data_IF_258271361102
#
_entry.id   IF_258271361102
#
_cell.length_a   1.000
_cell.length_b   1.000
_cell.length_c   1.000
_cell.angle_alpha   90.00
_cell.angle_beta   90.00
_cell.angle_gamma   90.00
#
_symmetry.space_group_name_H-M   'P 1'
#
loop_
_entity.id
_entity.type
_entity.pdbx_description
1 polymer ?
#
# COMPACT_ATOMS: atom_id res chain seq x y z
N UNK A 1 1.22 11.03 11.37
CA UNK A 1 2.03 10.36 10.81
C UNK A 1 1.65 10.35 9.06
N UNK A 2 2.74 10.54 8.39
CA UNK A 2 2.42 9.88 6.78
C UNK A 2 2.75 8.15 6.94
N UNK A 3 2.00 7.45 6.31
CA UNK A 3 2.04 6.18 6.11
C UNK A 3 2.11 6.10 4.24
N UNK A 4 2.88 4.74 3.94
CA UNK A 4 2.73 5.12 2.70
C UNK A 4 2.38 2.98 1.94
N UNK A 5 1.16 2.74 1.45
CA UNK A 5 0.54 1.64 1.20
C UNK A 5 0.64 1.27 0.04
N UNK A 6 0.84 -0.17 -0.21
CA UNK A 6 1.60 -0.70 -1.99
C UNK A 6 0.75 -1.60 -2.12
N UNK A 7 0.40 -1.69 -3.26
CA UNK A 7 -0.43 -2.38 -4.27
C UNK A 7 0.68 -3.94 -4.59
N UNK A 8 1.31 -4.59 -4.54
CA UNK A 8 2.88 -4.76 -5.14
C UNK A 8 2.02 -5.36 -6.31
N UNK A 9 2.43 -5.75 -7.62
CA UNK A 9 2.22 -6.03 -9.19
C UNK A 9 3.28 -5.75 -9.84
N UNK A 10 3.50 -6.95 -10.59
CA UNK A 10 4.70 -6.98 -11.83
C UNK A 10 4.77 -5.75 -12.86
N UNK A 11 3.13 -5.67 -13.27
CA UNK A 11 2.74 -5.12 -14.14
C UNK A 11 2.54 -3.34 -13.88
N UNK A 12 1.80 -3.83 -12.83
CA UNK A 12 0.94 -2.58 -12.19
C UNK A 12 1.31 -2.66 -10.63
N UNK A 13 1.51 -1.66 -9.83
CA UNK A 13 2.33 -1.82 -8.79
C UNK A 13 1.59 -0.66 -7.84
N UNK A 14 0.43 -0.19 -7.23
CA UNK A 14 -0.51 0.90 -6.60
C UNK A 14 0.69 1.61 -5.71
N UNK A 15 0.39 2.39 -5.33
CA UNK A 15 1.00 3.00 -4.25
C UNK A 15 0.10 4.95 -3.82
N UNK A 16 0.35 4.65 -2.44
CA UNK A 16 -1.00 5.55 -2.07
C UNK A 16 0.05 6.22 -0.39
N UNK A 17 0.30 7.72 -0.67
CA UNK A 17 0.51 8.15 0.68
C UNK A 17 -0.45 8.55 1.04
N UNK A 18 -0.60 8.44 2.55
CA UNK A 18 -1.96 8.94 3.28
C UNK A 18 -1.41 9.82 4.58
N UNK A 19 -1.64 10.89 4.78
CA UNK A 19 -1.12 11.29 6.25
C UNK A 19 -2.48 11.32 7.44
N UNK A 20 -2.24 10.84 8.44
CA UNK A 20 -2.95 11.00 9.31
C UNK A 20 -2.95 12.09 10.31
N UNK A 21 -4.01 12.95 10.35
CA UNK A 21 -3.19 14.11 11.37
C UNK A 21 -4.65 14.57 12.62
N UNK A 22 -4.52 14.03 13.43
CA UNK A 22 -5.62 14.13 14.58
C UNK A 22 -6.79 13.83 14.36
N UNK A 23 -7.21 12.85 14.08
CA UNK A 23 -8.44 12.09 13.82
C UNK A 23 -8.91 12.37 12.13
N UNK A 24 -8.11 13.36 11.27
CA UNK A 24 -8.19 13.51 9.97
C UNK A 24 -7.46 12.68 8.93
N UNK A 25 -7.58 12.47 7.93
CA UNK A 25 -6.72 11.41 6.70
C UNK A 25 -6.85 12.54 5.81
N UNK A 26 -5.62 12.64 5.05
CA UNK A 26 -5.20 13.53 3.81
C UNK A 26 -4.53 12.26 2.76
N UNK A 27 -5.19 12.37 1.41
CA UNK A 27 -4.17 11.88 0.40
C UNK A 27 -2.94 12.49 0.27
N UNK A 28 -1.94 12.65 0.50
CA UNK A 28 -0.70 13.21 -0.40
C UNK A 28 -0.47 13.13 -1.62
N UNK A 29 -0.46 11.42 -2.07
CA UNK A 29 0.38 11.26 -3.53
C UNK A 29 -0.47 10.22 -3.79
N UNK A 30 -0.49 9.79 -5.05
CA UNK A 30 -1.13 8.18 -4.96
C UNK A 30 -0.97 8.18 -6.68
N UNK A 31 -1.33 6.93 -6.86
CA UNK A 31 -0.67 6.33 -8.27
C UNK A 31 -0.16 5.05 -8.78
N UNK A 32 0.28 4.66 -10.10
CA UNK A 32 0.71 3.52 -10.15
C UNK A 32 2.06 3.73 -10.93
N UNK A 33 3.13 3.03 -10.74
CA UNK A 33 4.41 2.59 -11.46
C UNK A 33 3.54 1.11 -12.63
N UNK A 34 3.42 1.23 -13.55
CA UNK A 34 3.35 0.61 -14.85
C UNK A 34 4.69 0.48 -15.42
N UNK A 35 4.66 -0.91 -15.80
CA UNK A 35 6.07 -1.89 -16.67
C UNK A 35 4.93 -2.37 -18.10
N UNK A 36 6.03 -1.87 -18.73
CA UNK A 36 5.44 -2.70 -20.18
C UNK A 36 5.66 -4.39 -20.21
N UNK A 37 4.66 -4.66 -20.68
CA UNK A 37 4.83 -6.43 -20.45
C UNK A 37 6.07 -7.15 -21.60
N UNK A 38 6.46 -5.97 -22.40
CA UNK A 38 7.47 -6.43 -23.41
C UNK A 38 8.97 -6.28 -23.16
N UNK A 39 9.13 -5.54 -21.85
CA UNK A 39 10.29 -5.53 -20.87
C UNK A 39 10.63 -6.56 -20.65
N UNK A 40 12.24 -7.17 -19.97
CA UNK A 40 12.47 -8.26 -19.55
C UNK A 40 12.33 -8.16 -17.95
N UNK A 41 12.07 -9.52 -17.29
CA UNK A 41 11.23 -9.16 -15.55
C UNK A 41 12.37 -8.20 -15.15
N UNK A 42 13.57 -8.52 -15.24
CA UNK A 42 14.61 -7.31 -14.25
C UNK A 42 14.51 -5.91 -14.61
N UNK A 43 14.17 -5.66 -15.82
CA UNK A 43 14.26 -4.55 -16.33
C UNK A 43 12.82 -3.71 -15.72
N UNK A 44 11.63 -4.34 -15.45
CA UNK A 44 10.34 -4.27 -14.52
C UNK A 44 10.58 -4.34 -13.20
N UNK A 45 10.79 -4.91 -12.31
CA UNK A 45 11.59 -4.67 -11.09
C UNK A 45 12.39 -3.92 -10.99
N UNK A 46 13.90 -2.96 -11.65
CA UNK A 46 14.12 -2.47 -11.83
C UNK A 46 13.56 -0.90 -11.65
N UNK A 47 12.42 -0.97 -12.68
CA UNK A 47 11.50 0.38 -12.70
C UNK A 47 10.89 0.72 -11.59
N UNK A 48 10.67 -0.06 -10.88
CA UNK A 48 9.63 -0.19 -9.96
C UNK A 48 10.36 -0.02 -8.54
N UNK A 49 11.43 -0.68 -8.20
CA UNK A 49 12.48 -0.15 -7.15
C UNK A 49 12.83 1.52 -7.31
N UNK A 50 13.71 1.70 -8.55
CA UNK A 50 13.66 3.21 -8.98
C UNK A 50 12.46 3.84 -8.56
N UNK A 51 11.21 4.17 -9.11
CA UNK A 51 10.39 5.39 -8.71
C UNK A 51 9.84 4.79 -7.37
N UNK A 52 9.90 3.11 -6.56
CA UNK A 52 9.28 3.39 -5.39
C UNK A 52 10.49 4.25 -4.54
N UNK A 53 11.53 4.03 -4.40
CA UNK A 53 13.12 4.58 -4.03
C UNK A 53 13.18 6.27 -3.94
N UNK A 54 12.59 6.66 -5.17
CA UNK A 54 12.43 7.86 -5.35
C UNK A 54 11.41 8.36 -4.65
N UNK A 55 9.99 7.77 -4.45
CA UNK A 55 9.32 8.31 -3.84
C UNK A 55 9.10 8.51 -2.08
N UNK A 56 9.86 7.06 -1.78
CA UNK A 56 10.47 7.15 0.01
C UNK A 56 11.06 8.18 -0.01
N UNK A 57 12.21 8.33 -0.57
CA UNK A 57 12.98 9.82 -0.65
C UNK A 57 12.62 11.12 -0.84
N UNK A 58 11.58 11.32 -1.69
CA UNK A 58 10.92 12.47 -1.67
C UNK A 58 10.25 12.64 0.00
N UNK A 59 9.20 11.51 -0.07
CA UNK A 59 8.33 12.05 1.16
C UNK A 59 8.52 11.53 2.36
N UNK A 60 8.99 10.58 2.66
CA UNK A 60 9.88 10.46 3.81
C UNK A 60 8.74 9.41 4.97
N UNK A 61 8.14 8.44 4.33
CA UNK A 61 6.93 8.42 5.17
C UNK A 61 7.52 7.50 6.70
N UNK A 62 6.91 7.43 7.22
CA UNK A 62 7.19 6.58 8.67
C UNK A 62 6.85 5.08 8.54
N UNK A 63 5.72 4.63 7.91
CA UNK A 63 5.53 3.41 8.02
C UNK A 63 5.54 2.63 6.43
N UNK A 64 5.70 1.52 6.03
CA UNK A 64 5.04 0.95 4.58
C UNK A 64 4.24 -0.32 4.92
N UNK A 65 2.56 0.27 4.56
CA UNK A 65 1.59 -0.65 4.39
C UNK A 65 1.77 -1.55 3.23
N UNK A 66 2.02 -3.02 3.16
CA UNK A 66 1.82 -3.93 2.17
C UNK A 66 0.69 -5.05 2.22
N UNK A 67 0.41 -5.10 1.16
CA UNK A 67 -0.59 -6.02 1.45
C UNK A 67 -0.23 -7.79 1.32
N UNK A 68 -0.71 -8.82 2.09
CA UNK A 68 -0.16 -9.94 2.75
C UNK A 68 -0.99 -10.64 1.51
N UNK A 69 0.36 -11.62 0.75
CA UNK A 69 -0.23 -12.35 -0.44
C UNK A 69 -0.49 -13.46 -0.01
N UNK A 70 -1.93 -13.87 -0.06
CA UNK A 70 -2.18 -15.43 -0.19
C UNK A 70 -2.25 -16.13 -1.19
N UNK A 71 -1.03 -16.81 -2.02
CA UNK A 71 -1.01 -17.23 -3.13
C UNK A 71 -1.97 -18.95 -3.44
N UNK A 72 -3.33 -18.96 -3.90
CA UNK A 72 -3.90 -19.64 -4.34
C UNK A 72 -2.87 -20.80 -5.49
N UNK A 73 -3.57 -21.82 -5.80
CA UNK A 73 -3.09 -22.80 -6.76
C UNK A 73 -2.12 -22.30 -8.05
N UNK A 74 -2.15 -21.22 -8.40
CA UNK A 74 -2.12 -20.16 -9.97
C UNK A 74 -0.60 -19.68 -9.68
N UNK A 75 0.49 -21.22 -10.16
CA UNK A 75 1.87 -20.24 -9.56
C UNK A 75 2.25 -19.61 -10.89
N UNK A 76 1.04 -19.33 -11.56
CA UNK A 76 1.91 -18.93 -13.37
C UNK A 76 1.99 -17.65 -12.57
N UNK A 77 1.01 -16.83 -11.93
CA UNK A 77 0.96 -15.06 -11.81
C UNK A 77 1.45 -14.92 -10.25
N UNK A 78 1.93 -15.92 -9.45
CA UNK A 78 2.51 -16.13 -7.97
C UNK A 78 3.71 -15.53 -8.26
N UNK A 79 4.87 -16.01 -9.14
CA UNK A 79 5.96 -15.93 -9.31
C UNK A 79 6.20 -14.09 -9.64
N UNK A 80 6.15 -13.87 -10.97
CA UNK A 80 6.27 -12.74 -11.36
C UNK A 80 5.46 -11.41 -9.88
N UNK A 81 4.46 -11.71 -9.00
CA UNK A 81 3.70 -11.03 -8.11
C UNK A 81 5.19 -11.13 -6.65
N UNK A 82 5.41 -12.35 -6.55
CA UNK A 82 6.04 -12.15 -5.39
C UNK A 82 7.81 -11.88 -5.63
N UNK A 83 7.91 -12.09 -7.18
CA UNK A 83 9.16 -11.05 -7.41
C UNK A 83 9.00 -9.49 -7.51
N UNK A 84 8.18 -9.04 -7.58
CA UNK A 84 7.84 -7.14 -7.60
C UNK A 84 7.64 -6.91 -6.26
N UNK A 85 6.82 -7.92 -5.34
CA UNK A 85 6.89 -7.79 -3.64
C UNK A 85 8.51 -7.93 -2.76
N UNK A 86 9.46 -8.69 -3.31
CA UNK A 86 10.40 -9.19 -3.08
C UNK A 86 11.75 -7.21 -3.33
N UNK A 87 10.61 -6.85 -4.68
CA UNK A 87 11.60 -5.66 -4.31
C UNK A 87 11.30 -4.49 -3.82
N UNK A 88 9.98 -4.35 -3.62
CA UNK A 88 9.36 -3.90 -2.44
C UNK A 88 10.10 -3.71 -1.15
N UNK A 89 10.22 -4.63 -0.68
CA UNK A 89 10.40 -4.99 0.57
C UNK A 89 11.82 -5.01 0.78
N UNK A 90 12.73 -4.94 -0.28
CA UNK A 90 14.14 -4.62 -0.18
C UNK A 90 14.35 -2.57 -0.25
N UNK A 91 13.86 -2.34 -1.02
CA UNK A 91 13.38 -0.96 -1.00
C UNK A 91 12.63 -0.49 0.45
N UNK A 92 12.05 -1.08 0.82
CA UNK A 92 11.71 -0.91 2.02
C UNK A 92 12.93 -0.51 3.09
N UNK A 93 13.94 -1.49 3.16
CA UNK A 93 14.77 -2.13 3.83
C UNK A 93 15.82 -1.42 3.83
N UNK A 94 16.08 -1.47 2.55
CA UNK A 94 17.33 0.04 1.91
C UNK A 94 16.93 1.53 2.70
N UNK A 95 15.69 2.13 3.11
CA UNK A 95 15.55 3.29 3.28
C UNK A 95 15.09 2.94 5.11
N UNK A 96 15.28 2.32 5.64
CA UNK A 96 15.31 1.46 7.11
C UNK A 96 13.69 2.21 7.44
N UNK A 97 12.57 1.55 6.41
CA UNK A 97 11.11 1.79 6.47
C UNK A 97 10.78 0.98 7.16
N UNK A 98 9.89 0.95 8.39
CA UNK A 98 8.98 -0.38 8.38
C UNK A 98 8.03 -0.52 7.93
N UNK A 99 7.73 -2.22 7.62
CA UNK A 99 7.00 -2.78 7.05
C UNK A 99 5.48 -3.28 8.22
N UNK A 100 4.45 -3.04 7.42
CA UNK A 100 3.55 -3.67 8.08
C UNK A 100 2.44 -4.24 7.01
N UNK A 101 2.40 -5.77 7.26
CA UNK A 101 1.70 -7.11 6.35
C UNK A 101 0.33 -6.74 6.56
N UNK A 102 -0.51 -6.35 5.85
CA UNK A 102 -2.01 -6.21 6.42
C UNK A 102 -2.88 -6.89 4.92
N UNK A 103 -3.83 -7.94 5.79
CA UNK A 103 -4.61 -8.86 4.90
C UNK A 103 -5.93 -8.38 4.33
N UNK A 104 -6.04 -8.89 3.48
CA UNK A 104 -7.08 -8.22 2.45
C UNK A 104 -8.46 -8.11 3.47
N UNK A 105 -9.00 -9.17 4.63
CA UNK A 105 -9.70 -8.64 5.63
C UNK A 105 -9.67 -7.55 6.41
N UNK A 106 -8.48 -7.53 6.92
CA UNK A 106 -8.24 -6.49 7.96
C UNK A 106 -8.04 -4.88 6.92
N UNK A 107 -8.01 -4.88 6.08
CA UNK A 107 -8.04 -3.77 5.26
C UNK A 107 -9.42 -3.63 4.75
N UNK A 108 -10.46 -4.55 4.00
CA UNK A 108 -11.93 -4.13 4.58
C UNK A 108 -12.40 -3.59 5.83
N UNK A 109 -11.94 -4.75 6.50
CA UNK A 109 -12.23 -4.10 7.70
C UNK A 109 -11.90 -2.63 8.90
N UNK A 110 -10.68 -2.49 8.58
CA UNK A 110 -10.13 -1.18 8.74
C UNK A 110 -10.94 -0.04 8.09
N UNK A 111 -10.98 -0.07 6.97
CA UNK A 111 -11.81 0.98 5.55
C UNK A 111 -12.83 0.97 6.32
N UNK A 112 -14.39 -0.13 6.17
CA UNK A 112 -15.79 -0.11 6.30
C UNK A 112 -16.39 -0.67 7.53
N UNK A 113 -15.46 -1.23 8.46
CA UNK A 113 -16.19 -1.59 10.17
C UNK A 113 -16.26 -3.02 9.74
N UNK A 114 -16.39 -3.72 8.74
CA UNK A 114 -16.46 -4.99 8.07
C UNK A 114 -15.77 -5.75 7.09
N UNK A 115 -15.31 -7.05 7.47
CA UNK A 115 -14.53 -7.72 6.73
C UNK A 115 -14.69 -8.45 5.38
N UNK A 116 -16.07 -8.39 5.23
CA UNK A 116 -16.92 -9.08 3.67
C UNK A 116 -17.57 -7.60 3.28
N UNK A 117 -16.86 -6.71 3.16
CA UNK A 117 -16.96 -5.21 2.49
C UNK A 117 -16.61 -5.92 0.81
N UNK A 118 -17.38 -5.54 -0.17
CA UNK A 118 -16.99 -5.82 -1.28
C UNK A 118 -15.77 -4.49 -1.79
N UNK A 119 -15.18 -4.81 -2.72
CA UNK A 119 -14.44 -4.16 -3.08
C UNK A 119 -14.54 -2.71 -3.95
N UNK A 120 -15.71 -2.16 -4.33
CA UNK A 120 -16.90 -0.69 -4.86
C UNK A 120 -17.06 0.28 -3.34
N UNK A 121 -17.05 -1.07 -2.32
CA UNK A 121 -17.44 -0.56 -1.25
C UNK A 121 -16.39 0.19 -0.58
N UNK A 122 -15.00 -0.21 -0.50
CA UNK A 122 -14.04 0.00 -0.26
C UNK A 122 -13.39 1.18 -0.45
N UNK A 123 -13.84 1.68 -1.71
CA UNK A 123 -13.48 2.27 -3.02
C UNK A 123 -14.17 3.69 -2.30
N UNK A 124 -15.59 3.34 -2.67
CA UNK A 124 -16.06 4.31 -2.26
C UNK A 124 -16.37 4.98 -0.76
N UNK A 125 -15.41 4.14 0.87
CA UNK A 125 -15.04 4.70 1.48
C UNK A 125 -13.89 5.28 1.76
N UNK A 126 -12.64 4.64 0.79
CA UNK A 126 -11.55 5.42 0.72
C UNK A 126 -11.70 7.12 0.13
N UNK A 127 -12.44 6.94 -0.79
CA UNK A 127 -12.90 8.18 -1.35
C UNK A 127 -13.56 9.34 -0.52
N UNK A 128 -14.44 9.01 0.15
CA UNK A 128 -15.07 9.43 1.31
C UNK A 128 -14.34 10.26 2.74
N UNK A 129 -13.13 9.00 3.26
CA UNK A 129 -12.15 9.14 4.26
C UNK A 129 -11.35 10.14 3.99
N UNK A 130 -10.78 10.26 2.75
CA UNK A 130 -9.55 10.84 2.27
C UNK A 130 -10.39 12.30 1.28
N UNK A 131 -11.68 12.67 1.64
CA UNK A 131 -12.51 13.27 0.85
C UNK A 131 -12.06 13.84 -0.40
N UNK A 132 -11.83 13.21 -1.14
CA UNK A 132 -11.70 13.16 -2.37
C UNK A 132 -13.05 13.21 -3.46
N UNK A 133 -12.72 14.18 -4.10
CA UNK A 133 -14.31 14.36 -5.48
C UNK A 133 -14.48 13.38 -6.34
N UNK A 134 -13.43 12.60 -6.84
CA UNK A 134 -13.64 11.14 -7.37
C UNK A 134 -13.54 10.06 -6.91
N UNK A 135 -13.43 9.02 -7.26
CA UNK A 135 -12.79 7.17 -6.78
C UNK A 135 -11.69 7.68 -7.44
N UNK A 136 -10.70 7.25 -6.71
CA UNK A 136 -9.40 7.01 -6.94
C UNK A 136 -9.08 5.81 -8.26
N UNK A 137 -7.96 6.33 -9.12
CA UNK A 137 -8.04 5.40 -10.43
C UNK A 137 -6.73 5.09 -10.85
N UNK A 138 -5.96 4.09 -11.29
CA UNK A 138 -7.21 2.89 -11.50
C UNK A 138 -7.22 2.29 -9.84
N UNK A 139 -7.99 1.11 -10.22
CA UNK A 139 -7.83 0.78 -9.18
C UNK A 139 -7.21 -0.09 -8.49
N UNK A 140 -5.63 -0.15 -8.37
CA UNK A 140 -4.18 -0.46 -7.69
C UNK A 140 -4.31 0.55 -6.79
N UNK A 141 -4.19 2.13 -7.70
CA UNK A 141 -3.87 3.00 -6.24
C UNK A 141 -5.49 3.15 -5.21
N UNK A 142 -6.48 2.67 -5.52
CA UNK A 142 -7.37 3.00 -4.32
C UNK A 142 -7.04 1.61 -3.73
N UNK A 143 -6.35 0.43 -4.37
CA UNK A 143 -6.09 -0.60 -2.70
C UNK A 143 -4.79 -0.09 -2.35
N UNK A 144 -3.71 0.51 -3.13
CA UNK A 144 -2.74 1.27 -2.03
C UNK A 144 -3.23 2.24 -1.01
N UNK A 145 -4.03 2.75 -1.57
CA UNK A 145 -4.75 4.28 -0.59
C UNK A 145 -5.27 3.47 0.47
N UNK A 146 -5.96 2.18 0.78
CA UNK A 146 -7.12 1.50 1.35
C UNK A 146 -5.69 0.62 2.60
N UNK A 147 -4.73 0.18 2.22
CA UNK A 147 -3.45 -0.68 2.61
C UNK A 147 -2.97 0.67 3.04
N UNK A 148 -2.63 2.11 2.85
CA UNK A 148 -1.91 3.17 3.93
C UNK A 148 -2.63 3.18 4.81
N UNK A 149 -3.79 3.69 4.60
CA UNK A 149 -4.35 4.12 5.75
C UNK A 149 -5.33 2.87 7.13
N UNK A 150 -5.33 2.06 6.26
CA UNK A 150 -5.22 0.70 7.19
C UNK A 150 -3.76 0.63 7.79
N UNK A 151 -2.55 0.78 7.43
CA UNK A 151 -1.10 0.04 8.00
C UNK A 151 -1.26 1.40 9.09
N UNK A 152 -1.51 2.89 8.59
CA UNK A 152 -1.51 4.15 9.55
C UNK A 152 -2.06 3.89 10.81
N UNK A 153 -3.62 3.01 11.04
CA UNK A 153 -4.26 3.17 12.00
C UNK A 153 -3.40 1.82 13.15
N UNK A 154 -3.24 0.44 11.96
CA UNK A 154 -2.29 -0.39 12.84
C UNK A 154 -1.01 0.20 13.58
N UNK A 155 -0.04 1.19 12.72
CA UNK A 155 1.18 1.88 13.43
C UNK A 155 1.01 2.93 14.52
N UNK A 156 -0.57 3.38 14.26
CA UNK A 156 -1.00 4.50 15.31
C UNK A 156 -1.48 3.22 16.79
N UNK A 157 -1.97 2.31 16.71
CA UNK A 157 -2.34 1.19 17.82
C UNK A 157 -1.52 0.63 18.54
N UNK A 158 0.09 0.71 17.62
CA UNK A 158 1.18 -0.53 17.99
C UNK A 158 1.77 0.96 19.19
N UNK A 159 2.07 2.02 18.30
CA UNK A 159 2.82 3.43 19.43
C UNK A 159 1.75 3.13 20.67
N UNK A 160 0.85 3.48 20.69
CA UNK A 160 -0.74 3.82 21.80
C UNK A 160 -0.14 2.25 22.89
N UNK A 161 0.29 1.35 22.44
CA UNK A 161 0.50 0.39 23.11
C UNK A 161 1.57 0.17 23.77
N UNK A 162 2.71 0.45 23.42
CA UNK A 162 4.16 0.81 23.71
C UNK A 162 4.11 1.70 24.60
N UNK A 163 3.72 3.18 24.38
CA UNK A 163 2.97 3.67 25.54
C UNK A 163 2.43 3.57 27.14
N UNK A 164 1.87 2.63 26.92
CA UNK A 164 1.10 2.46 27.86
C UNK A 164 1.68 1.30 28.94
N UNK A 165 2.70 0.36 28.01
CA UNK A 165 3.34 -0.27 29.15
C UNK A 165 4.88 0.34 29.62
N UNK A 166 5.50 1.21 29.55
CA UNK A 166 6.26 2.12 30.26
C UNK A 166 5.77 3.02 30.98
#
# INVERSE_FOLDING_TARGET
MLALGIDPGSAICGFGLVEHLQGQLQAKRFGVITTSPKARMQDRLLKIHTELDALIKEFRPQVMGIEKLFFGKNATTAIPVGQARGVVLLSAAQNNLDVIEITPNEVKQSITGYGGATKEQVIYMVTKLLNLDEPPKPDDAADALAISIAAGYEANSLARRNFLET
#
